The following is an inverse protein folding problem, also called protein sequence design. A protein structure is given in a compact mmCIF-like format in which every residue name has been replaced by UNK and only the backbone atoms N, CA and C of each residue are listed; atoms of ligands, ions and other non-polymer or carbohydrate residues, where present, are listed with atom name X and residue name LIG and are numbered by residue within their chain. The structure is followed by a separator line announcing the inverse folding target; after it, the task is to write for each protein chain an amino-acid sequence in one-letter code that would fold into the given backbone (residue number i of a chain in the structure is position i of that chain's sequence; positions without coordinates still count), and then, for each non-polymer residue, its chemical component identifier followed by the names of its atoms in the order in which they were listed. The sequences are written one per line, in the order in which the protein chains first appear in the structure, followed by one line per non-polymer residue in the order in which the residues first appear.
data_IF_787882631292
#
_entry.id   IF_787882631292
#
_cell.length_a   1.000
_cell.length_b   1.000
_cell.length_c   1.000
_cell.angle_alpha   90.00
_cell.angle_beta   90.00
_cell.angle_gamma   90.00
#
_symmetry.space_group_name_H-M   'P 1'
#
loop_
_entity.id
_entity.type
_entity.pdbx_description
1 polymer ?
#
# COMPACT_ATOMS: atom_id res chain seq x y z
N UNK A 1 21.10 44.65 -10.17
CA UNK A 1 21.01 45.70 -11.72
C UNK A 1 19.88 45.03 -12.69
N UNK A 2 19.35 45.39 -13.35
CA UNK A 2 18.43 44.82 -13.81
C UNK A 2 18.40 44.40 -15.09
N UNK A 3 17.89 43.57 -15.67
CA UNK A 3 17.56 42.59 -16.99
C UNK A 3 16.15 43.24 -17.52
N UNK A 4 16.36 44.47 -17.73
CA UNK A 4 15.48 45.14 -18.53
C UNK A 4 14.95 45.80 -19.80
N UNK A 5 16.43 45.62 -20.38
CA UNK A 5 16.77 46.29 -20.93
C UNK A 5 17.32 45.71 -22.33
N UNK A 6 16.55 45.19 -23.27
CA UNK A 6 17.07 45.14 -24.41
C UNK A 6 16.32 44.05 -25.11
N UNK A 7 15.20 44.34 -26.12
CA UNK A 7 14.16 43.20 -26.75
C UNK A 7 12.51 43.47 -26.39
N UNK A 8 12.04 44.44 -26.64
CA UNK A 8 10.36 44.03 -26.95
C UNK A 8 9.91 43.38 -27.64
N UNK A 9 10.14 41.83 -27.11
CA UNK A 9 8.78 40.73 -27.48
C UNK A 9 7.75 40.45 -26.65
N UNK A 10 7.09 41.31 -26.57
CA UNK A 10 5.41 40.98 -25.49
C UNK A 10 5.16 39.81 -25.89
N UNK A 11 5.58 38.85 -25.50
CA UNK A 11 5.22 37.49 -25.15
C UNK A 11 5.85 35.88 -25.20
N UNK A 12 6.11 35.71 -24.20
CA UNK A 12 7.00 34.59 -23.99
C UNK A 12 5.92 33.46 -23.43
N UNK A 13 5.62 32.52 -24.32
CA UNK A 13 4.93 31.43 -24.19
C UNK A 13 6.03 30.49 -23.18
N UNK A 14 5.75 29.64 -21.62
CA UNK A 14 6.61 28.68 -20.82
C UNK A 14 5.47 27.92 -20.68
N UNK A 15 5.71 26.59 -21.72
CA UNK A 15 5.75 25.57 -21.17
C UNK A 15 6.45 24.68 -20.65
N UNK A 16 6.85 24.45 -19.63
CA UNK A 16 7.83 23.50 -19.09
C UNK A 16 7.47 22.34 -18.14
N UNK A 17 8.00 21.46 -18.24
CA UNK A 17 7.80 20.31 -17.71
C UNK A 17 9.06 20.15 -17.19
N UNK A 18 8.80 20.63 -15.24
CA UNK A 18 9.62 20.15 -14.45
C UNK A 18 9.37 18.88 -13.51
N UNK A 19 10.71 17.95 -14.14
CA UNK A 19 10.25 17.19 -12.86
C UNK A 19 11.75 17.54 -11.83
N UNK A 20 11.07 17.15 -10.58
CA UNK A 20 11.35 18.03 -9.12
C UNK A 20 11.05 17.29 -8.16
N UNK A 21 10.89 17.94 -6.99
CA UNK A 21 10.56 17.50 -5.61
C UNK A 21 9.56 18.49 -5.20
N UNK A 22 8.10 17.99 -5.12
CA UNK A 22 7.14 18.42 -3.95
C UNK A 22 7.66 18.74 -2.69
N UNK A 23 7.59 19.95 -2.31
CA UNK A 23 8.19 20.11 -1.07
C UNK A 23 7.53 20.41 -0.26
N UNK A 24 6.35 19.69 1.17
CA UNK A 24 5.26 20.73 1.55
C UNK A 24 5.42 20.15 2.97
N UNK A 25 4.38 20.77 4.03
CA UNK A 25 4.34 20.04 5.53
C UNK A 25 2.96 19.65 5.45
N UNK A 26 2.72 18.45 5.80
CA UNK A 26 1.42 18.10 6.30
C UNK A 26 1.48 18.07 7.54
N UNK A 27 0.20 18.37 7.80
CA UNK A 27 -0.78 18.53 9.19
C UNK A 27 -1.40 17.18 9.34
N UNK A 28 -1.68 16.42 9.71
CA UNK A 28 -2.55 15.15 10.43
C UNK A 28 -2.93 15.82 11.77
N UNK A 29 -4.39 15.85 12.05
CA UNK A 29 -5.00 16.33 12.57
C UNK A 29 -4.66 15.39 14.05
N UNK A 30 -4.10 15.55 15.36
CA UNK A 30 -3.53 14.89 16.44
C UNK A 30 -2.09 14.84 16.78
N UNK A 31 -1.40 15.12 15.14
CA UNK A 31 0.49 14.87 15.42
C UNK A 31 0.72 16.30 14.36
N UNK A 32 2.25 16.66 15.26
CA UNK A 32 3.09 17.32 14.61
C UNK A 32 3.08 17.34 13.04
N UNK A 33 3.68 18.22 12.70
CA UNK A 33 3.63 18.72 11.01
C UNK A 33 5.14 17.74 10.52
N UNK A 34 4.53 17.59 9.51
CA UNK A 34 5.82 16.96 9.18
C UNK A 34 6.15 17.43 7.39
N UNK A 35 7.50 17.50 7.65
CA UNK A 35 7.77 17.85 6.03
C UNK A 35 7.53 16.62 5.39
N UNK A 36 6.84 16.96 3.86
CA UNK A 36 6.90 16.06 2.85
C UNK A 36 7.73 16.73 1.74
N UNK A 37 8.22 15.29 1.28
CA UNK A 37 9.62 15.61 0.14
C UNK A 37 8.38 14.25 -0.72
N UNK A 38 8.31 15.05 -2.23
CA UNK A 38 7.50 14.17 -3.11
C UNK A 38 8.02 13.98 -4.78
N UNK A 39 8.91 13.32 -4.82
CA UNK A 39 9.05 13.16 -6.38
C UNK A 39 7.56 13.75 -7.34
N UNK A 40 8.07 14.76 -8.05
CA UNK A 40 6.75 15.00 -8.49
C UNK A 40 6.91 15.25 -10.35
N UNK A 41 5.87 15.23 -11.07
CA UNK A 41 5.99 16.14 -12.31
C UNK A 41 4.91 16.81 -12.07
N UNK A 42 5.07 18.24 -13.01
CA UNK A 42 4.68 19.33 -13.10
C UNK A 42 4.72 20.10 -14.43
N UNK A 43 3.51 19.47 -14.97
CA UNK A 43 2.93 20.44 -15.81
C UNK A 43 2.32 21.73 -15.90
N UNK A 44 3.18 23.04 -16.42
CA UNK A 44 2.48 23.75 -16.40
C UNK A 44 2.46 24.99 -18.09
N UNK A 45 1.31 24.71 -18.12
CA UNK A 45 1.21 25.40 -19.50
C UNK A 45 -0.24 26.71 -19.30
N UNK A 46 0.31 28.06 -19.79
CA UNK A 46 -0.41 29.15 -19.69
C UNK A 46 0.07 29.33 -21.35
N UNK A 47 -0.92 30.43 -21.82
CA UNK A 47 -1.41 30.89 -23.05
C UNK A 47 -1.95 30.90 -24.15
N UNK A 48 -2.64 31.45 -24.92
CA UNK A 48 -3.49 31.82 -26.02
C UNK A 48 -3.05 31.13 -27.40
N UNK A 49 -1.97 30.89 -27.31
CA UNK A 49 -1.73 29.91 -28.49
C UNK A 49 -0.94 28.88 -28.69
N UNK A 50 -1.09 27.46 -29.44
CA UNK A 50 -0.84 26.26 -29.49
C UNK A 50 1.15 25.96 -29.75
N UNK A 51 1.27 25.60 -28.70
CA UNK A 51 2.55 24.78 -28.59
C UNK A 51 2.86 23.54 -29.77
N UNK A 52 4.00 23.43 -30.12
CA UNK A 52 3.91 22.24 -30.98
C UNK A 52 5.65 21.79 -30.37
N UNK A 53 5.67 20.67 -30.03
CA UNK A 53 7.08 20.39 -30.08
C UNK A 53 7.45 19.10 -30.36
N UNK A 54 8.40 17.96 -30.92
CA UNK A 54 8.74 17.25 -31.39
C UNK A 54 9.69 16.73 -31.93
N UNK A 55 10.52 15.39 -31.45
CA UNK A 55 11.52 14.59 -32.00
C UNK A 55 11.30 13.13 -33.09
N UNK A 56 12.09 13.11 -33.66
CA UNK A 56 12.36 11.68 -34.26
C UNK A 56 13.32 10.71 -34.03
N UNK A 57 13.31 9.89 -33.33
CA UNK A 57 14.97 8.82 -33.03
C UNK A 57 14.75 7.86 -33.89
N UNK A 58 16.32 8.28 -34.60
CA UNK A 58 16.57 6.85 -35.49
C UNK A 58 16.93 5.53 -34.67
N UNK A 59 16.58 4.21 -35.41
CA UNK A 59 17.61 3.12 -34.91
C UNK A 59 19.18 3.46 -34.16
N UNK A 60 19.86 3.78 -35.13
CA UNK A 60 21.05 4.54 -34.27
C UNK A 60 20.99 5.27 -33.28
N UNK A 61 20.34 5.70 -32.89
CA UNK A 61 20.33 6.72 -31.58
C UNK A 61 20.49 8.22 -31.86
N UNK A 62 20.45 8.32 -33.37
CA UNK A 62 20.23 9.97 -33.96
C UNK A 62 18.57 10.51 -33.66
N UNK A 63 18.76 11.44 -33.11
CA UNK A 63 17.43 12.52 -32.75
C UNK A 63 17.37 13.14 -34.25
N UNK A 64 16.80 13.59 -34.42
CA UNK A 64 15.85 14.34 -35.60
C UNK A 64 15.05 15.02 -35.15
N UNK A 65 15.47 16.79 -35.21
CA UNK A 65 13.95 17.72 -34.88
C UNK A 65 13.22 17.77 -34.73
N UNK A 66 11.67 18.25 -34.90
CA UNK A 66 10.22 18.83 -35.66
C UNK A 66 10.81 20.13 -35.62
N UNK A 67 10.66 20.94 -36.79
CA UNK A 67 10.76 22.02 -37.08
C UNK A 67 9.33 22.59 -37.29
N UNK A 68 8.55 21.98 -38.01
CA UNK A 68 7.08 22.72 -38.09
C UNK A 68 6.11 21.32 -38.74
N UNK A 69 5.17 21.91 -38.27
CA UNK A 69 4.14 20.57 -38.08
C UNK A 69 2.37 20.71 -38.54
N UNK A 70 1.84 20.51 -39.75
CA UNK A 70 0.54 21.35 -39.73
C UNK A 70 -0.67 20.38 -39.22
N UNK A 71 -0.05 19.93 -37.79
CA UNK A 71 -1.53 18.94 -37.13
C UNK A 71 -2.53 20.36 -36.42
N UNK A 72 -3.45 20.40 -36.28
CA UNK A 72 -4.53 21.41 -36.47
C UNK A 72 -5.35 20.95 -34.84
N UNK A 73 -4.76 21.25 -34.07
CA UNK A 73 -5.44 20.43 -32.57
C UNK A 73 -6.89 21.15 -32.66
N UNK A 74 -7.20 22.34 -32.58
CA UNK A 74 -8.38 23.11 -32.72
C UNK A 74 -9.49 22.29 -33.41
N UNK A 75 -8.84 22.48 -34.56
CA UNK A 75 -9.86 21.85 -35.62
C UNK A 75 -10.13 19.95 -35.90
N UNK A 76 -9.04 19.12 -34.90
CA UNK A 76 -9.43 17.94 -34.72
C UNK A 76 -10.02 17.08 -33.91
N UNK A 77 -9.76 18.15 -32.57
CA UNK A 77 -10.10 17.37 -31.24
C UNK A 77 -10.65 18.85 -30.66
N UNK A 78 -11.67 19.28 -31.29
CA UNK A 78 -13.04 20.81 -30.50
C UNK A 78 -13.71 19.72 -29.76
N UNK A 79 -14.00 20.61 -28.48
CA UNK A 79 -15.74 20.18 -27.81
C UNK A 79 -15.38 18.60 -27.28
N UNK A 80 -14.25 18.44 -27.10
CA UNK A 80 -13.72 17.05 -26.20
C UNK A 80 -13.76 15.62 -26.55
N UNK A 81 -13.83 15.71 -28.18
CA UNK A 81 -14.24 15.18 -29.46
C UNK A 81 -12.98 14.46 -30.10
N UNK A 82 -12.00 14.10 -29.59
CA UNK A 82 -10.48 13.50 -30.52
C UNK A 82 -11.29 12.93 -31.54
N UNK A 83 -10.22 12.65 -33.04
CA UNK A 83 -10.64 11.80 -33.52
C UNK A 83 -10.55 10.25 -33.90
N UNK A 84 -10.80 9.52 -34.58
CA UNK A 84 -10.74 8.10 -34.69
C UNK A 84 -9.43 7.89 -35.06
N UNK A 85 -9.24 8.55 -36.13
CA UNK A 85 -8.21 8.55 -37.75
C UNK A 85 -7.95 9.85 -37.96
N UNK A 86 -6.76 10.29 -38.11
CA UNK A 86 -6.23 11.82 -38.27
C UNK A 86 -4.99 11.47 -39.30
N UNK A 87 -4.75 12.67 -39.86
CA UNK A 87 -3.30 12.67 -40.73
C UNK A 87 -3.03 13.99 -40.54
N UNK A 88 -1.50 14.01 -40.57
CA UNK A 88 -0.69 15.59 -40.53
C UNK A 88 1.13 15.05 -41.24
N UNK A 89 1.17 16.48 -41.28
CA UNK A 89 2.67 16.25 -42.15
C UNK A 89 3.75 17.16 -40.88
N UNK A 90 4.89 16.75 -41.01
CA UNK A 90 5.94 17.65 -39.72
C UNK A 90 7.25 17.58 -41.25
N UNK A 91 7.75 18.58 -40.92
CA UNK A 91 8.95 19.18 -40.70
C UNK A 91 9.94 18.91 -39.96
N UNK A 92 11.33 18.46 -40.47
CA UNK A 92 12.76 17.96 -39.69
C UNK A 92 13.49 19.21 -39.70
N UNK A 93 14.81 19.02 -39.25
CA UNK A 93 15.75 19.85 -39.12
C UNK A 93 16.70 19.66 -39.94
N UNK A 94 16.58 18.40 -40.58
CA UNK A 94 17.17 17.83 -42.22
C UNK A 94 16.80 18.17 -43.32
N UNK A 95 15.73 19.00 -43.16
CA UNK A 95 14.76 19.61 -44.47
C UNK A 95 13.97 18.52 -44.94
N UNK A 96 13.80 17.26 -44.50
CA UNK A 96 12.52 16.49 -44.68
C UNK A 96 11.19 17.14 -44.48
N UNK A 97 10.27 17.05 -45.17
CA UNK A 97 8.59 16.99 -44.78
C UNK A 97 8.29 15.40 -44.65
N UNK A 98 7.47 14.82 -43.87
CA UNK A 98 6.96 13.76 -43.50
C UNK A 98 5.71 13.63 -43.39
N UNK A 99 4.66 12.16 -44.17
CA UNK A 99 3.68 12.39 -43.81
C UNK A 99 3.06 11.06 -42.31
N UNK A 100 2.77 11.83 -42.00
CA UNK A 100 2.35 10.55 -40.72
C UNK A 100 0.46 10.01 -40.61
N UNK A 101 0.30 8.75 -40.99
CA UNK A 101 -0.99 8.44 -40.69
C UNK A 101 -1.39 7.85 -39.45
N UNK A 102 -2.21 8.44 -39.07
CA UNK A 102 -2.92 7.86 -37.39
C UNK A 102 -4.11 7.02 -37.79
N UNK A 103 -3.92 5.65 -36.82
CA UNK A 103 -5.35 4.65 -37.01
C UNK A 103 -5.36 4.15 -35.52
N UNK A 104 -6.44 4.51 -34.94
CA UNK A 104 -6.97 4.31 -33.69
C UNK A 104 -7.52 2.82 -33.71
N UNK A 105 -6.51 2.08 -32.78
CA UNK A 105 -7.44 0.51 -32.37
C UNK A 105 -8.37 0.87 -31.01
N UNK A 106 -7.79 1.41 -29.86
CA UNK A 106 -8.32 1.53 -28.96
C UNK A 106 -8.36 2.89 -28.19
N UNK A 107 -9.42 3.69 -27.48
CA UNK A 107 -9.63 4.75 -27.05
C UNK A 107 -10.40 4.85 -25.43
N UNK A 108 -9.83 4.25 -24.55
CA UNK A 108 -10.49 4.42 -22.96
C UNK A 108 -10.24 6.00 -23.03
N UNK A 109 -11.45 6.38 -22.18
CA UNK A 109 -11.77 7.10 -21.21
C UNK A 109 -11.14 7.64 -19.78
N UNK A 110 -10.54 8.29 -19.32
CA UNK A 110 -10.22 8.17 -18.11
C UNK A 110 -10.52 9.85 -17.26
N UNK A 111 -10.98 9.80 -16.01
CA UNK A 111 -11.03 11.28 -15.56
C UNK A 111 -9.75 11.23 -14.34
N UNK A 112 -9.05 11.99 -14.23
CA UNK A 112 -8.19 12.57 -13.26
C UNK A 112 -8.85 13.50 -12.45
N UNK A 113 -8.25 13.35 -10.96
CA UNK A 113 -8.90 13.69 -9.76
C UNK A 113 -10.02 13.64 -8.89
N UNK A 114 -10.43 13.94 -7.73
CA UNK A 114 -11.64 13.35 -7.18
C UNK A 114 -12.98 14.65 -7.86
N UNK A 115 -12.59 15.62 -8.62
CA UNK A 115 -13.78 16.16 -8.85
C UNK A 115 -13.76 16.40 -10.41
N UNK A 116 -13.01 14.92 -11.09
CA UNK A 116 -13.16 14.62 -12.84
C UNK A 116 -12.94 16.06 -13.41
N UNK A 117 -12.42 16.84 -13.29
CA UNK A 117 -11.89 17.94 -14.02
C UNK A 117 -11.07 18.12 -15.24
N UNK A 118 -10.41 17.14 -14.91
CA UNK A 118 -9.13 16.51 -16.38
C UNK A 118 -10.02 15.04 -17.10
N UNK A 119 -9.96 15.25 -18.49
CA UNK A 119 -10.59 14.03 -19.02
C UNK A 119 -9.80 13.67 -19.89
N UNK A 120 -9.15 12.85 -20.29
CA UNK A 120 -8.19 11.68 -20.79
C UNK A 120 -8.60 11.00 -21.33
N UNK A 121 -8.49 10.69 -23.43
CA UNK A 121 -8.19 10.00 -24.24
C UNK A 121 -7.14 8.77 -24.48
N UNK A 122 -6.53 8.42 -23.89
CA UNK A 122 -5.33 7.65 -23.97
C UNK A 122 -5.55 6.28 -25.26
N UNK A 123 -5.04 6.88 -26.88
CA UNK A 123 -5.09 6.21 -27.76
C UNK A 123 -4.18 5.34 -27.67
N UNK A 124 -4.30 3.97 -28.31
CA UNK A 124 -3.52 3.06 -28.83
C UNK A 124 -3.66 3.33 -30.15
N UNK A 125 -2.82 3.49 -30.70
CA UNK A 125 -2.73 3.81 -32.47
C UNK A 125 -1.29 3.18 -33.34
N UNK A 126 -2.22 2.90 -34.39
CA UNK A 126 -1.24 2.13 -35.75
C UNK A 126 -0.88 3.41 -36.25
N UNK A 127 0.47 3.69 -36.49
CA UNK A 127 0.83 4.33 -37.22
C UNK A 127 1.88 4.25 -38.35
N UNK A 128 1.69 5.19 -39.70
CA UNK A 128 2.38 4.99 -40.75
C UNK A 128 2.83 6.39 -41.03
N UNK A 129 4.51 6.32 -41.26
CA UNK A 129 5.33 7.31 -41.39
C UNK A 129 6.35 7.56 -42.53
N UNK A 130 5.65 7.98 -43.68
CA UNK A 130 6.52 7.56 -45.27
C UNK A 130 6.01 6.19 -45.63
N UNK A 131 5.40 5.25 -45.18
CA UNK A 131 5.35 4.27 -45.68
C UNK A 131 5.63 3.26 -44.41
N UNK A 132 6.64 3.72 -43.40
CA UNK A 132 6.83 2.99 -42.31
C UNK A 132 5.78 2.75 -41.34
N UNK A 133 5.46 1.45 -40.73
CA UNK A 133 4.30 1.01 -39.91
C UNK A 133 4.72 1.26 -38.49
N UNK A 134 4.04 1.08 -37.77
CA UNK A 134 4.94 1.41 -36.24
C UNK A 134 3.15 1.40 -35.38
N UNK A 135 3.60 1.15 -34.12
CA UNK A 135 2.42 1.59 -33.06
C UNK A 135 2.71 2.77 -32.09
N UNK A 136 2.00 3.30 -31.29
CA UNK A 136 2.12 4.36 -30.75
C UNK A 136 0.95 4.72 -29.53
N UNK A 137 1.19 6.12 -28.98
CA UNK A 137 -0.10 6.33 -27.91
C UNK A 137 -0.34 8.08 -28.05
N UNK A 138 -1.52 8.05 -28.80
CA UNK A 138 -1.98 9.70 -28.83
C UNK A 138 -3.15 9.75 -27.45
N UNK A 139 -2.56 11.11 -26.57
CA UNK A 139 -3.25 11.39 -25.23
C UNK A 139 -3.59 12.57 -26.21
N UNK A 140 -4.84 12.75 -25.36
CA UNK A 140 -5.87 13.81 -25.61
C UNK A 140 -6.23 14.51 -24.32
N UNK A 141 -6.09 15.46 -23.75
CA UNK A 141 -5.87 15.78 -22.49
C UNK A 141 -7.31 17.00 -22.74
N UNK A 142 -8.28 17.41 -22.35
CA UNK A 142 -9.32 17.98 -21.73
C UNK A 142 -9.99 18.63 -20.56
N UNK A 143 -10.52 19.57 -20.51
CA UNK A 143 -11.14 20.06 -19.28
C UNK A 143 -12.34 19.33 -19.19
N UNK A 144 -12.80 19.05 -18.20
CA UNK A 144 -14.36 18.56 -17.56
C UNK A 144 -14.92 19.65 -16.56
N UNK A 145 -15.43 20.21 -17.46
CA UNK A 145 -16.61 21.53 -16.28
C UNK A 145 -18.09 20.69 -16.04
N UNK A 146 -18.13 19.68 -15.94
CA UNK A 146 -19.70 19.15 -15.27
C UNK A 146 -19.03 18.49 -13.89
N UNK A 147 -18.11 18.36 -13.57
CA UNK A 147 -17.20 17.15 -12.56
C UNK A 147 -17.12 15.58 -12.37
N UNK A 148 -17.71 15.20 -11.47
CA UNK A 148 -17.77 13.89 -11.18
C UNK A 148 -19.17 13.47 -11.11
N UNK A 149 -20.11 12.92 -11.83
CA UNK A 149 -21.35 12.65 -11.27
C UNK A 149 -21.88 11.57 -10.41
N UNK A 150 -20.78 10.94 -9.82
CA UNK A 150 -20.68 9.64 -8.89
C UNK A 150 -21.00 10.62 -7.29
N UNK A 151 -21.90 10.39 -7.03
CA UNK A 151 -21.37 10.87 -5.00
C UNK A 151 -20.45 9.76 -4.74
N UNK A 152 -19.09 10.31 -4.98
CA UNK A 152 -18.14 9.39 -3.94
C UNK A 152 -18.75 9.05 -2.63
N UNK A 153 -19.01 8.02 -2.76
CA UNK A 153 -19.36 7.09 -1.44
C UNK A 153 -18.58 7.66 -0.31
N UNK A 154 -18.93 7.83 0.91
CA UNK A 154 -17.76 7.54 2.54
C UNK A 154 -17.17 6.27 2.74
N UNK A 155 -15.86 6.33 2.18
CA UNK A 155 -15.17 5.45 2.65
C UNK A 155 -15.20 4.95 3.91
N UNK A 156 -15.78 3.70 3.74
CA UNK A 156 -15.90 3.37 5.34
C UNK A 156 -14.91 3.33 6.84
N UNK A 157 -14.99 2.94 7.57
CA UNK A 157 -13.86 3.98 8.58
C UNK A 157 -12.85 2.56 8.76
N UNK A 158 -11.71 3.34 8.31
CA UNK A 158 -10.71 2.12 8.51
C UNK A 158 -10.71 1.62 9.69
N UNK A 159 -10.62 0.06 10.03
CA UNK A 159 -10.85 -0.56 11.33
C UNK A 159 -8.77 -0.50 11.71
N UNK A 160 -8.98 0.61 13.05
CA UNK A 160 -7.93 0.99 13.53
C UNK A 160 -7.21 0.22 14.82
N UNK A 161 -6.27 0.12 15.49
CA UNK A 161 -6.26 -0.47 16.75
C UNK A 161 -6.37 0.80 17.64
N UNK A 162 -6.88 0.37 18.80
CA UNK A 162 -7.30 1.22 19.57
C UNK A 162 -6.14 2.45 19.95
N UNK A 163 -6.18 3.61 20.41
CA UNK A 163 -5.51 4.69 20.72
C UNK A 163 -5.25 4.48 22.25
N UNK A 164 -6.20 4.26 22.84
CA UNK A 164 -6.08 3.70 24.56
C UNK A 164 -6.44 2.44 25.14
N UNK A 165 -5.92 1.67 25.97
CA UNK A 165 -6.18 0.33 26.32
C UNK A 165 -6.29 0.80 27.84
N UNK A 166 -7.19 0.55 28.54
CA UNK A 166 -7.50 0.82 30.06
C UNK A 166 -6.30 -0.65 30.80
N UNK A 167 -5.89 0.32 32.12
CA UNK A 167 -4.70 -0.95 32.76
C UNK A 167 -5.07 -2.01 32.99
N UNK A 168 -6.54 -2.49 33.39
CA UNK A 168 -7.16 -3.74 33.43
C UNK A 168 -6.81 -4.95 32.49
N UNK A 169 -7.11 -3.79 30.93
CA UNK A 169 -6.93 -4.93 30.12
C UNK A 169 -5.31 -4.77 29.48
N UNK A 170 -4.70 -3.95 29.37
CA UNK A 170 -3.35 -4.14 29.70
C UNK A 170 -2.55 -5.16 30.46
N UNK A 171 -3.19 -5.98 31.74
CA UNK A 171 -2.32 -6.70 32.78
C UNK A 171 -3.29 -7.92 32.13
N UNK A 172 -4.61 -8.28 31.06
CA UNK A 172 -5.15 -9.01 31.29
C UNK A 172 -4.34 -9.94 30.41
N UNK A 173 -4.49 -11.81 30.94
CA UNK A 173 -3.68 -12.43 30.41
C UNK A 173 -5.05 -13.23 29.27
N UNK A 174 -5.90 -13.12 29.61
CA UNK A 174 -6.81 -13.18 27.90
C UNK A 174 -7.93 -12.18 27.71
N UNK A 175 -8.11 -11.92 26.13
CA UNK A 175 -8.77 -10.92 25.57
C UNK A 175 -9.99 -11.47 24.99
N UNK A 176 -11.02 -11.47 25.11
CA UNK A 176 -12.59 -11.81 23.87
C UNK A 176 -12.14 -11.25 22.77
N UNK A 177 -12.47 -11.30 21.16
CA UNK A 177 -12.21 -10.75 20.03
C UNK A 177 -13.12 -9.52 20.13
N UNK A 178 -14.17 -9.49 20.88
CA UNK A 178 -15.15 -8.53 20.86
C UNK A 178 -14.81 -7.28 21.68
N UNK A 179 -13.85 -7.94 23.15
CA UNK A 179 -13.40 -6.62 23.57
C UNK A 179 -12.29 -5.35 22.83
N UNK A 180 -12.18 -3.82 22.85
CA UNK A 180 -11.93 -3.11 21.96
C UNK A 180 -10.25 -3.25 22.42
N UNK A 181 -9.48 -4.19 23.60
CA UNK A 181 -8.40 -4.12 23.45
C UNK A 181 -7.93 -5.25 23.02
N UNK A 182 -8.43 -6.47 22.81
CA UNK A 182 -8.10 -7.47 21.29
C UNK A 182 -7.48 -7.21 20.23
N UNK A 183 -7.57 -5.64 20.16
CA UNK A 183 -7.64 -5.46 18.75
C UNK A 183 -6.07 -4.31 18.46
N UNK A 184 -5.32 -4.92 19.47
CA UNK A 184 -4.27 -4.32 19.88
C UNK A 184 -2.95 -5.31 19.69
N UNK A 185 -2.59 -5.17 18.65
CA UNK A 185 -1.36 -5.98 17.90
C UNK A 185 -0.12 -6.33 18.70
N UNK A 186 0.01 -5.27 19.57
CA UNK A 186 1.01 -5.14 20.82
C UNK A 186 0.94 -6.07 21.88
N UNK A 187 -0.74 -6.30 22.26
CA UNK A 187 -1.34 -7.72 23.36
C UNK A 187 -1.38 -9.15 22.58
N UNK A 188 -1.94 -8.84 21.31
CA UNK A 188 -2.38 -10.18 20.80
C UNK A 188 -1.64 -10.80 19.75
N UNK A 189 -0.59 -10.00 19.41
CA UNK A 189 -0.20 -10.24 17.95
C UNK A 189 -1.15 -9.66 16.81
N UNK A 190 -0.29 -9.97 15.51
CA UNK A 190 -0.80 -9.61 14.46
C UNK A 190 -2.25 -10.41 14.07
N UNK A 191 -2.27 -11.97 14.18
CA UNK A 191 -3.80 -12.70 13.59
C UNK A 191 -4.34 -12.25 14.69
N UNK A 192 -4.44 -12.01 15.77
CA UNK A 192 -5.40 -12.15 17.13
C UNK A 192 -5.56 -10.40 16.43
N UNK A 193 -5.53 -9.80 16.71
CA UNK A 193 -5.54 -8.18 16.66
C UNK A 193 -6.50 -8.32 15.40
N UNK A 194 -6.35 -8.76 14.03
CA UNK A 194 -7.23 -8.63 12.89
C UNK A 194 -8.64 -9.34 12.97
N UNK A 195 -8.82 -10.56 13.57
CA UNK A 195 -9.62 -10.97 14.11
C UNK A 195 -10.82 -10.70 15.02
N UNK A 196 -10.06 -9.59 15.95
CA UNK A 196 -10.72 -8.70 16.76
C UNK A 196 -11.55 -7.75 16.22
N UNK A 197 -10.40 -7.25 15.52
CA UNK A 197 -11.11 -5.85 14.52
C UNK A 197 -12.14 -6.61 12.97
N UNK A 198 -12.12 -7.70 12.68
CA UNK A 198 -13.06 -8.14 12.01
C UNK A 198 -14.38 -8.53 12.94
N UNK A 199 -14.08 -8.80 13.81
CA UNK A 199 -15.55 -9.08 15.01
C UNK A 199 -15.94 -7.78 15.11
N UNK A 200 -15.82 -6.48 15.05
CA UNK A 200 -15.79 -5.17 14.99
C UNK A 200 -17.13 -5.05 14.02
N UNK A 201 -16.82 -5.82 12.43
CA UNK A 201 -17.35 -5.47 11.16
C UNK A 201 -18.95 -5.97 11.20
N UNK A 202 -19.93 -5.45 11.43
CA UNK A 202 -21.31 -6.57 11.09
C UNK A 202 -21.44 -6.51 9.17
N UNK A 203 -21.18 -7.80 8.82
CA UNK A 203 -21.03 -8.31 7.81
C UNK A 203 -22.09 -9.35 7.64
N UNK A 204 -23.05 -9.53 6.41
CA UNK A 204 -23.80 -10.83 5.92
C UNK A 204 -23.15 -12.10 5.46
N UNK A 205 -21.91 -11.65 4.99
CA UNK A 205 -21.18 -12.13 3.79
C UNK A 205 -19.85 -13.03 4.58
N UNK A 206 -19.76 -12.77 5.93
CA UNK A 206 -19.34 -13.60 6.49
C UNK A 206 -19.62 -13.60 8.53
N UNK A 207 -18.96 -14.56 9.10
CA UNK A 207 -18.66 -14.70 10.59
C UNK A 207 -17.78 -15.42 11.24
N UNK A 208 -17.32 -13.90 12.09
CA UNK A 208 -16.15 -14.38 12.84
C UNK A 208 -16.54 -15.38 13.82
N UNK A 209 -15.77 -16.74 13.66
CA UNK A 209 -16.13 -17.64 15.04
C UNK A 209 -15.66 -16.59 16.59
N UNK A 210 -16.76 -17.17 17.73
CA UNK A 210 -16.33 -16.63 19.23
C UNK A 210 -15.14 -17.01 19.17
N UNK A 211 -14.02 -16.38 20.03
CA UNK A 211 -12.72 -16.66 21.11
C UNK A 211 -12.36 -15.74 21.29
N UNK A 212 -11.11 -15.59 21.27
CA UNK A 212 -10.16 -15.17 22.91
C UNK A 212 -8.88 -15.63 22.10
N UNK A 213 -8.18 -14.69 23.06
CA UNK A 213 -6.38 -14.10 22.43
C UNK A 213 -5.90 -14.51 24.21
N UNK A 214 -5.20 -15.75 24.02
CA UNK A 214 -4.05 -14.92 24.89
C UNK A 214 -3.02 -14.35 24.96
N UNK A 215 -2.99 -13.39 25.74
CA UNK A 215 -1.99 -12.00 25.83
C UNK A 215 -0.43 -11.82 25.89
N UNK A 216 0.11 -11.38 25.73
CA UNK A 216 1.39 -11.70 25.50
C UNK A 216 2.41 -11.26 27.03
N UNK A 217 1.45 -11.54 27.76
CA UNK A 217 1.49 -11.41 29.39
C UNK A 217 1.28 -13.08 29.89
N UNK A 218 0.85 -13.60 29.12
CA UNK A 218 0.67 -14.91 29.87
C UNK A 218 2.11 -15.61 29.09
N UNK A 219 2.55 -15.28 28.12
CA UNK A 219 3.97 -15.31 27.80
C UNK A 219 5.13 -15.19 28.81
N UNK A 220 4.94 -13.61 29.09
CA UNK A 220 6.09 -13.24 30.05
C UNK A 220 5.93 -13.71 31.14
N UNK A 221 5.16 -13.70 31.87
CA UNK A 221 4.73 -14.73 33.36
C UNK A 221 5.55 -15.94 33.17
N UNK A 222 4.96 -16.84 31.98
CA UNK A 222 5.19 -18.26 32.18
C UNK A 222 6.82 -17.92 31.78
N UNK A 223 8.12 -16.97 31.09
CA UNK A 223 9.21 -16.98 30.90
C UNK A 223 9.71 -16.43 32.58
N UNK A 224 8.87 -15.33 32.65
CA UNK A 224 10.06 -14.83 34.27
C UNK A 224 9.84 -15.75 35.01
N UNK A 225 8.60 -16.65 35.36
CA UNK A 225 8.75 -17.42 36.29
C UNK A 225 9.31 -19.07 36.08
N UNK A 226 10.36 -19.00 35.12
CA UNK A 226 11.44 -20.11 34.39
C UNK A 226 12.67 -19.74 33.97
N UNK A 227 13.48 -19.82 35.34
CA UNK A 227 14.90 -19.66 34.86
C UNK A 227 16.03 -20.80 34.13
N UNK A 228 14.92 -21.75 33.91
CA UNK A 228 15.87 -22.72 32.80
C UNK A 228 15.58 -22.15 31.34
N UNK A 229 13.84 -21.59 31.14
CA UNK A 229 13.72 -20.89 29.63
C UNK A 229 15.11 -19.72 29.69
N UNK A 230 15.15 -18.52 30.48
CA UNK A 230 16.37 -17.84 30.66
C UNK A 230 17.35 -18.07 30.23
N UNK A 231 17.62 -19.00 31.17
CA UNK A 231 18.91 -19.57 30.61
C UNK A 231 19.14 -19.89 29.12
N UNK A 232 18.24 -21.01 28.37
CA UNK A 232 18.05 -21.23 27.50
C UNK A 232 18.53 -19.99 26.25
N UNK A 233 17.30 -19.40 26.37
CA UNK A 233 17.31 -18.06 25.35
C UNK A 233 18.86 -17.18 25.67
N UNK A 234 19.70 -16.85 26.61
CA UNK A 234 20.80 -16.55 26.49
C UNK A 234 21.67 -17.73 26.09
N UNK A 235 21.68 -18.75 26.11
CA UNK A 235 23.03 -19.84 25.39
C UNK A 235 22.64 -19.55 24.11
N UNK A 236 21.54 -19.39 23.91
CA UNK A 236 21.04 -18.91 21.94
C UNK A 236 21.71 -17.71 21.72
N UNK A 237 21.69 -17.40 22.52
CA UNK A 237 22.07 -15.42 22.29
C UNK A 237 23.77 -15.17 22.27
N UNK A 238 24.27 -16.42 22.81
CA UNK A 238 25.82 -16.50 23.30
C UNK A 238 26.10 -17.69 21.89
N UNK A 239 25.10 -18.19 21.22
CA UNK A 239 25.58 -19.36 19.89
C UNK A 239 25.66 -18.08 18.83
N UNK A 240 24.50 -17.34 18.66
CA UNK A 240 24.04 -16.78 17.82
C UNK A 240 25.36 -15.64 17.39
N UNK A 241 26.08 -14.81 18.47
CA UNK A 241 27.48 -14.08 18.30
C UNK A 241 28.51 -14.86 18.46
N UNK A 242 28.41 -16.25 18.28
CA UNK A 242 29.86 -17.11 18.07
C UNK A 242 30.66 -17.56 19.53
N UNK A 243 30.25 -16.62 20.37
CA UNK A 243 30.55 -16.59 22.11
C UNK A 243 30.86 -18.51 22.40
N UNK A 244 29.69 -19.03 22.14
CA UNK A 244 29.86 -20.23 22.25
C UNK A 244 29.60 -20.95 21.49
N UNK A 245 31.30 -22.29 21.56
CA UNK A 245 31.51 -22.73 20.57
C UNK A 245 30.26 -23.83 20.12
N UNK A 246 28.57 -23.61 20.29
CA UNK A 246 27.84 -24.64 19.69
C UNK A 246 27.15 -24.50 18.60
N UNK A 247 26.46 -26.11 18.08
CA UNK A 247 25.49 -25.39 17.19
C UNK A 247 24.48 -24.32 17.24
N UNK A 248 24.35 -23.63 16.81
CA UNK A 248 22.87 -22.45 16.44
C UNK A 248 21.43 -23.81 16.68
N UNK A 249 21.51 -24.79 15.96
CA UNK A 249 20.55 -25.60 16.00
C UNK A 249 20.33 -26.33 16.88
N UNK A 250 21.09 -27.13 17.86
CA UNK A 250 21.04 -27.84 19.23
C UNK A 250 20.23 -27.15 20.33
N UNK A 251 21.17 -25.72 20.40
CA UNK A 251 20.57 -25.07 21.49
C UNK A 251 19.31 -24.21 21.27
N UNK A 252 18.16 -24.39 19.73
CA UNK A 252 17.01 -24.05 19.60
C UNK A 252 16.54 -25.42 19.66
N UNK A 253 16.87 -26.63 19.91
CA UNK A 253 16.13 -27.69 19.97
C UNK A 253 15.99 -27.94 21.50
N UNK A 254 16.94 -27.57 22.37
CA UNK A 254 16.92 -27.65 23.38
C UNK A 254 16.08 -26.78 24.18
N UNK A 255 15.87 -25.65 23.60
CA UNK A 255 14.90 -23.96 23.95
C UNK A 255 13.31 -24.96 23.86
N UNK A 256 13.19 -25.55 22.10
CA UNK A 256 11.91 -26.20 22.25
C UNK A 256 11.77 -27.06 23.25
N UNK A 257 12.57 -27.74 23.17
CA UNK A 257 12.40 -28.94 24.80
C UNK A 257 12.03 -28.22 26.04
N UNK A 258 12.76 -27.54 26.32
CA UNK A 258 12.72 -26.84 27.90
C UNK A 258 10.70 -26.13 27.65
N UNK A 259 10.55 -25.70 26.67
CA UNK A 259 9.62 -25.12 26.48
C UNK A 259 8.20 -26.08 26.47
N UNK A 260 8.47 -27.15 25.84
CA UNK A 260 7.50 -28.40 25.85
C UNK A 260 7.48 -28.84 27.83
N UNK A 261 8.77 -29.01 28.17
CA UNK A 261 8.54 -29.63 29.45
C UNK A 261 8.03 -29.05 30.37
N UNK A 262 8.08 -27.52 30.15
CA UNK A 262 7.87 -26.16 31.45
C UNK A 262 6.38 -26.86 31.66
N UNK A 263 6.28 -26.61 32.40
CA UNK A 263 4.77 -25.95 33.22
C UNK A 263 4.64 -25.10 33.58
N UNK A 264 3.42 -24.64 33.15
CA UNK A 264 2.59 -23.39 32.98
C UNK A 264 2.00 -23.37 34.66
N UNK A 265 1.76 -22.03 35.15
CA UNK A 265 1.18 -22.03 36.51
C UNK A 265 -0.16 -22.17 36.34
N UNK A 266 -0.71 -22.66 37.89
CA UNK A 266 -1.91 -23.14 37.78
C UNK A 266 -2.78 -22.39 37.54
N UNK A 267 -2.39 -20.86 38.35
CA UNK A 267 -3.63 -19.67 38.23
C UNK A 267 -3.77 -19.27 36.76
N UNK A 268 -2.47 -19.32 36.03
CA UNK A 268 -2.92 -19.10 34.35
C UNK A 268 -3.86 -20.09 33.15
N UNK A 269 -3.53 -21.49 34.00
CA UNK A 269 -4.45 -21.91 33.29
C UNK A 269 -5.99 -22.22 33.98
N UNK A 270 -6.16 -21.93 35.01
CA UNK A 270 -7.22 -21.80 35.51
C UNK A 270 -8.01 -20.55 34.50
N UNK A 271 -7.14 -19.26 34.57
CA UNK A 271 -7.85 -17.97 33.62
C UNK A 271 -7.91 -18.09 32.37
N UNK A 272 -7.06 -18.77 31.83
CA UNK A 272 -7.43 -19.58 30.20
C UNK A 272 -8.36 -20.15 30.39
N UNK A 273 -8.86 -21.08 31.63
CA UNK A 273 -10.03 -22.19 30.95
C UNK A 273 -11.13 -21.73 31.67
N UNK A 274 -11.18 -20.40 32.81
CA UNK A 274 -12.61 -19.38 32.81
C UNK A 274 -12.87 -19.05 31.78
N UNK A 275 -11.82 -18.04 31.01
CA UNK A 275 -11.92 -17.20 29.95
C UNK A 275 -13.28 -17.82 28.52
N UNK A 276 -12.54 -19.41 29.12
CA UNK A 276 -13.01 -20.42 27.65
C UNK A 276 -14.45 -20.64 27.83
N UNK A 277 -14.61 -21.15 29.42
CA UNK A 277 -16.17 -21.55 29.69
C UNK A 277 -16.89 -20.00 30.03
N UNK A 278 -16.61 -18.67 29.78
CA UNK A 278 -17.51 -17.68 29.65
C UNK A 278 -18.30 -17.23 28.66
N UNK A 279 -17.35 -17.67 27.57
CA UNK A 279 -17.56 -17.57 25.95
C UNK A 279 -18.70 -18.89 25.80
N UNK A 280 -17.97 -19.78 26.16
CA UNK A 280 -18.60 -21.29 26.05
C UNK A 280 -19.50 -21.73 27.15
N UNK A 281 -20.31 -22.24 27.73
CA UNK A 281 -20.96 -23.47 28.59
C UNK A 281 -20.82 -24.23 28.58
N UNK A 282 -20.63 -24.95 27.33
CA UNK A 282 -20.10 -26.53 27.37
C UNK A 282 -18.57 -26.07 26.77
N UNK A 283 -17.76 -25.82 26.90
CA UNK A 283 -16.32 -25.81 27.11
C UNK A 283 -15.65 -26.83 26.53
N UNK A 284 -15.95 -28.07 27.46
CA UNK A 284 -15.70 -29.48 27.53
C UNK A 284 -15.92 -30.14 26.04
N UNK A 285 -16.52 -30.10 25.99
CA UNK A 285 -17.74 -30.43 24.25
C UNK A 285 -17.44 -30.01 22.93
N UNK A 286 -16.77 -28.65 23.28
CA UNK A 286 -16.23 -27.95 22.51
C UNK A 286 -14.85 -28.20 21.68
N UNK A 287 -14.42 -28.31 20.41
CA UNK A 287 -13.61 -28.52 19.92
C UNK A 287 -12.73 -26.85 19.74
N UNK A 288 -11.70 -26.74 19.94
CA UNK A 288 -11.22 -25.43 19.63
C UNK A 288 -9.80 -25.96 18.99
N UNK A 289 -10.11 -24.37 17.79
CA UNK A 289 -8.69 -24.17 17.03
C UNK A 289 -7.50 -23.30 18.05
N UNK A 290 -5.59 -23.92 18.47
CA UNK A 290 -5.32 -23.63 18.97
C UNK A 290 -4.43 -22.91 17.69
N UNK A 291 -3.88 -21.51 17.39
CA UNK A 291 -3.41 -21.16 16.91
C UNK A 291 -2.56 -20.15 17.38
N UNK A 292 -1.07 -19.67 16.74
CA UNK A 292 -0.60 -18.52 17.36
C UNK A 292 -0.58 -17.55 16.73
N UNK A 293 -0.44 -16.34 17.44
CA UNK A 293 -0.25 -14.60 17.00
C UNK A 293 1.09 -14.05 17.28
N UNK A 294 1.91 -14.22 16.65
CA UNK A 294 3.26 -12.95 17.21
C UNK A 294 3.09 -11.76 17.03
N UNK A 295 3.78 -10.80 17.97
CA UNK A 295 4.22 -9.39 17.35
C UNK A 295 5.11 -9.42 16.31
N UNK A 296 4.54 -8.54 15.15
CA UNK A 296 5.40 -8.20 14.38
C UNK A 296 5.34 -9.23 13.08
N UNK A 297 4.29 -10.25 12.92
CA UNK A 297 4.52 -11.26 11.92
C UNK A 297 3.83 -10.90 10.70
N UNK A 298 3.59 -9.71 10.72
CA UNK A 298 2.20 -9.34 9.60
C UNK A 298 2.91 -7.13 9.87
N UNK A 299 4.22 -7.29 9.58
CA UNK A 299 4.97 -6.33 9.53
C UNK A 299 5.33 -6.01 7.71
N UNK A 300 5.43 -4.68 7.39
CA UNK A 300 5.58 -4.23 6.09
C UNK A 300 6.92 -5.13 5.86
N UNK A 301 8.08 -4.66 6.83
CA UNK A 301 9.69 -5.84 6.58
C UNK A 301 9.85 -7.12 6.82
N UNK A 302 9.25 -7.92 7.55
CA UNK A 302 8.79 -8.82 7.87
C UNK A 302 7.29 -9.83 7.87
N UNK A 303 7.14 -10.70 6.59
CA UNK A 303 6.13 -11.78 6.58
C UNK A 303 6.47 -13.19 7.00
N UNK A 304 6.68 -13.44 8.33
CA UNK A 304 7.01 -15.19 8.16
C UNK A 304 5.76 -16.16 8.32
N UNK A 305 4.77 -15.58 7.45
CA UNK A 305 3.96 -16.35 7.27
C UNK A 305 4.13 -17.74 7.08
N UNK A 306 3.38 -19.21 7.78
CA UNK A 306 3.50 -20.23 7.76
C UNK A 306 4.74 -20.81 8.34
N UNK A 307 5.01 -20.16 9.42
CA UNK A 307 6.30 -20.75 9.98
C UNK A 307 5.64 -21.01 11.53
N UNK A 308 4.78 -21.02 11.76
CA UNK A 308 4.30 -21.19 13.17
C UNK A 308 2.87 -22.17 13.16
N UNK A 309 2.76 -23.06 14.51
CA UNK A 309 1.75 -23.86 14.53
C UNK A 309 0.87 -23.80 14.52
N UNK A 310 -0.90 -24.61 13.87
CA UNK A 310 -2.20 -24.34 14.27
C UNK A 310 -2.67 -25.67 14.54
N UNK A 311 -2.93 -26.06 15.64
CA UNK A 311 -3.67 -27.17 16.48
C UNK A 311 -4.85 -27.03 16.22
N UNK A 312 -5.55 -28.30 15.79
CA UNK A 312 -6.45 -28.18 15.62
C UNK A 312 -7.33 -28.82 16.35
N UNK A 313 -8.75 -29.21 16.37
CA UNK A 313 -9.59 -30.18 17.20
C UNK A 313 -9.37 -30.50 19.15
N UNK A 314 -8.94 -29.51 19.44
CA UNK A 314 -7.93 -29.65 20.93
C UNK A 314 -9.15 -29.49 21.76
N UNK A 315 -9.52 -30.49 22.84
CA UNK A 315 -10.87 -30.37 23.71
C UNK A 315 -10.19 -30.50 25.23
N UNK A 316 -11.37 -29.90 26.21
CA UNK A 316 -11.10 -29.91 27.21
C UNK A 316 -9.99 -29.50 27.92
N UNK A 317 -9.42 -29.24 29.09
CA UNK A 317 -8.67 -28.34 30.10
C UNK A 317 -7.20 -29.02 30.19
N UNK A 318 -6.92 -29.76 29.89
CA UNK A 318 -5.63 -31.03 30.04
C UNK A 318 -5.36 -31.44 28.26
N UNK A 319 -5.62 -31.06 27.68
CA UNK A 319 -5.03 -31.54 26.16
C UNK A 319 -4.25 -29.91 25.29
#
# INVERSE_FOLDING_TARGET
MRLSELFHFSTHQTHYEQQGEMRGIVKVEGKEERSLILKSFRDHTFGTLTLRLGYMSLPNGVMIKVTDCDLDLPNLGLNRNPPQDYSFNFTTNDGKNRHVEIKTRYSPEYYHHDDWRSMVFEKVVDVNCDGVKGTGIAEWLYRCDTGCPVEVGSSVDQLKEPDVICETDLSAWTLRFDQSACSSSSLVGGKGCQLALLTQMTSEDFIVPKGFCLTVNVFQHHYNGNQELADKLNEIQQVSIETLGKPLEMACDEMVEAVLTSSMANETVEAIWKAAEEIFPAANDIAFAVRSSAIGEDGADLSSAGQMDTILGVKGKQS
#
